data_IF_344198749809
#
_entry.id   IF_344198749809
#
_cell.length_a   1.000
_cell.length_b   1.000
_cell.length_c   1.000
_cell.angle_alpha   90.00
_cell.angle_beta   90.00
_cell.angle_gamma   90.00
#
_symmetry.space_group_name_H-M   'P 1'
#
loop_
_entity.id
_entity.type
_entity.pdbx_description
1 polymer ?
#
# COMPACT_ATOMS: atom_id res chain seq x y z
N UNK A 1 -22.15 25.74 -55.40
CA UNK A 1 -22.22 24.51 -54.21
C UNK A 1 -23.21 23.23 -54.70
N UNK A 2 -23.05 22.03 -54.67
CA UNK A 2 -23.24 21.20 -53.68
C UNK A 2 -21.51 21.50 -52.26
N UNK A 3 -21.47 21.08 -51.10
CA UNK A 3 -20.51 20.70 -50.18
C UNK A 3 -20.71 19.40 -50.21
N UNK A 4 -19.31 18.35 -50.53
CA UNK A 4 -18.92 17.53 -50.07
C UNK A 4 -18.92 17.54 -48.42
N UNK A 5 -20.04 16.72 -47.90
CA UNK A 5 -19.49 16.04 -46.20
C UNK A 5 -18.28 15.11 -46.18
N UNK A 6 -17.10 15.19 -45.92
CA UNK A 6 -16.11 14.48 -45.92
C UNK A 6 -16.78 13.76 -44.41
N UNK A 7 -17.81 12.45 -44.61
CA UNK A 7 -17.60 11.61 -43.65
C UNK A 7 -16.38 11.26 -42.96
N UNK A 8 -15.67 11.41 -42.19
CA UNK A 8 -14.17 11.25 -41.21
C UNK A 8 -14.40 10.32 -40.03
N UNK A 9 -14.34 8.75 -41.16
CA UNK A 9 -14.44 7.57 -40.02
C UNK A 9 -13.24 8.00 -39.29
N UNK A 10 -13.62 8.33 -37.65
CA UNK A 10 -12.26 7.84 -36.60
C UNK A 10 -12.52 6.70 -36.30
N UNK A 11 -11.07 5.42 -36.68
CA UNK A 11 -11.33 3.89 -36.72
C UNK A 11 -10.92 4.54 -35.36
N UNK A 12 -11.29 4.47 -34.31
CA UNK A 12 -10.74 4.45 -33.04
C UNK A 12 -10.15 2.79 -33.01
N UNK A 13 -8.68 3.43 -33.07
CA UNK A 13 -7.70 2.22 -32.95
C UNK A 13 -8.12 1.24 -31.62
N UNK A 14 -8.79 0.13 -31.70
CA UNK A 14 -9.06 -0.30 -30.26
C UNK A 14 -7.65 -0.99 -29.70
N UNK A 15 -7.36 -0.16 -28.41
CA UNK A 15 -6.55 -0.89 -27.62
C UNK A 15 -6.20 -1.65 -27.13
N UNK A 16 -5.04 -2.84 -27.38
CA UNK A 16 -5.11 -3.94 -27.31
C UNK A 16 -4.71 -4.08 -25.49
N UNK A 17 -5.46 -4.97 -24.69
CA UNK A 17 -5.09 -4.93 -23.15
C UNK A 17 -3.66 -5.86 -23.20
N UNK A 18 -2.71 -5.33 -22.46
CA UNK A 18 -1.59 -5.97 -22.11
C UNK A 18 -0.99 -6.73 -21.06
N UNK A 19 -1.52 -8.35 -20.94
CA UNK A 19 -1.05 -8.47 -19.67
C UNK A 19 -0.11 -8.08 -19.22
N UNK A 20 -0.25 -7.62 -17.99
CA UNK A 20 0.59 -7.12 -16.78
C UNK A 20 0.13 -7.32 -15.48
N UNK A 21 1.07 -8.16 -14.18
CA UNK A 21 0.49 -7.57 -13.04
C UNK A 21 1.37 -6.26 -12.76
N UNK A 22 0.35 -5.71 -12.16
CA UNK A 22 0.74 -3.84 -11.67
C UNK A 22 0.59 -3.42 -10.35
N UNK A 23 1.61 -2.60 -10.04
CA UNK A 23 0.94 -1.94 -8.74
C UNK A 23 0.30 -0.45 -8.94
N UNK A 24 -0.72 -0.30 -8.52
CA UNK A 24 -1.25 0.98 -8.87
C UNK A 24 -1.70 1.55 -7.81
N UNK A 25 -0.96 2.88 -7.37
CA UNK A 25 -1.56 3.52 -6.15
C UNK A 25 -2.53 4.38 -5.87
N UNK A 26 -3.28 4.06 -4.50
CA UNK A 26 -3.91 4.67 -4.64
C UNK A 26 -5.26 3.68 -4.52
N UNK A 27 -5.22 2.88 -5.48
CA UNK A 27 -5.69 1.58 -5.79
C UNK A 27 -6.55 1.07 -4.51
N UNK A 28 -7.56 0.52 -4.28
CA UNK A 28 -7.80 -0.77 -3.30
C UNK A 28 -7.54 -1.81 -3.81
N UNK A 29 -6.50 -1.65 -2.72
CA UNK A 29 -5.93 -3.65 -2.76
C UNK A 29 -6.83 -4.52 -2.10
N UNK A 30 -7.48 -5.19 -2.92
CA UNK A 30 -7.90 -6.43 -2.34
C UNK A 30 -7.39 -7.79 -2.05
N UNK A 31 -7.15 -8.40 -0.93
CA UNK A 31 -6.69 -9.52 -0.62
C UNK A 31 -7.40 -11.01 -1.52
N UNK A 32 -6.73 -11.62 -2.11
CA UNK A 32 -6.90 -12.67 -3.24
C UNK A 32 -7.93 -13.84 -2.65
N UNK A 33 -7.58 -14.10 -0.88
CA UNK A 33 -8.62 -14.60 -0.57
C UNK A 33 -9.81 -14.47 0.32
N UNK A 34 -9.75 -13.13 0.62
CA UNK A 34 -10.76 -12.59 1.55
C UNK A 34 -11.34 -11.78 0.55
N UNK A 35 -11.59 -11.46 -0.66
CA UNK A 35 -11.94 -10.25 -1.15
C UNK A 35 -12.00 -9.01 -0.47
N UNK A 36 -11.47 -8.60 0.66
CA UNK A 36 -11.23 -7.90 1.60
C UNK A 36 -10.18 -6.86 1.10
N UNK A 37 -10.69 -5.52 1.33
CA UNK A 37 -9.23 -4.62 1.62
C UNK A 37 -8.08 -4.77 2.42
N UNK A 38 -7.03 -5.12 1.90
CA UNK A 38 -5.62 -5.40 2.61
C UNK A 38 -5.70 -4.11 3.68
N UNK A 39 -5.47 -4.68 4.99
CA UNK A 39 -5.71 -3.67 6.51
C UNK A 39 -4.25 -3.87 6.93
N UNK A 40 -3.38 -3.07 6.15
CA UNK A 40 -1.80 -3.53 6.70
C UNK A 40 -1.43 -2.25 6.84
N UNK A 41 -1.42 -1.07 7.38
CA UNK A 41 -1.31 0.40 7.05
C UNK A 41 0.21 0.51 8.00
N UNK A 42 1.04 1.37 7.97
CA UNK A 42 2.22 1.68 8.43
C UNK A 42 3.11 0.20 8.34
N UNK A 43 3.13 -0.61 7.59
CA UNK A 43 4.16 -1.79 7.01
C UNK A 43 5.23 -1.75 6.95
N UNK A 44 5.84 -2.99 7.39
CA UNK A 44 7.42 -3.15 7.08
C UNK A 44 6.58 -4.33 6.02
N UNK A 45 8.17 -4.39 5.21
CA UNK A 45 8.24 -6.02 4.56
C UNK A 45 8.93 -6.61 4.73
N UNK A 46 9.15 -8.11 5.29
CA UNK A 46 10.02 -8.81 5.34
C UNK A 46 9.95 -10.13 4.24
N UNK A 47 11.37 -10.33 3.51
CA UNK A 47 11.09 -10.99 2.64
C UNK A 47 12.00 -12.65 3.29
N UNK A 48 11.30 -14.02 3.31
CA UNK A 48 11.75 -15.52 2.95
C UNK A 48 11.19 -16.34 2.21
N UNK A 49 12.42 -16.80 1.63
CA UNK A 49 12.37 -18.03 0.11
C UNK A 49 11.72 -17.56 -0.97
N UNK A 50 11.54 -16.07 -1.51
CA UNK A 50 11.09 -15.65 -2.65
C UNK A 50 9.67 -14.96 -1.76
N UNK A 51 9.03 -15.41 -0.79
CA UNK A 51 8.14 -14.82 -0.19
C UNK A 51 8.02 -13.37 0.62
N UNK A 52 7.29 -12.33 -0.24
CA UNK A 52 6.91 -10.58 0.61
C UNK A 52 5.85 -11.23 1.85
N UNK A 53 6.12 -10.67 3.33
CA UNK A 53 5.32 -10.78 4.07
C UNK A 53 4.96 -9.02 4.24
N UNK A 54 3.46 -9.03 4.14
CA UNK A 54 3.62 -7.50 4.61
C UNK A 54 2.65 -7.20 5.79
N UNK A 55 3.35 -6.57 6.81
CA UNK A 55 3.13 -6.79 8.36
C UNK A 55 2.67 -5.18 8.59
N UNK A 56 1.21 -5.30 8.72
CA UNK A 56 1.02 -3.64 9.31
C UNK A 56 -0.60 -3.70 9.81
N UNK A 57 -0.74 -2.62 9.93
CA UNK A 57 -1.96 -2.35 11.04
C UNK A 57 -3.30 -2.50 10.94
N UNK A 58 -3.96 -3.33 11.46
CA UNK A 58 -5.52 -2.81 11.25
C UNK A 58 -6.44 -2.09 11.25
N UNK A 59 -6.87 -1.21 10.56
CA UNK A 59 -7.34 0.35 10.74
C UNK A 59 -9.35 0.20 9.69
N UNK A 60 -9.88 -1.16 10.32
CA UNK A 60 -11.42 -1.55 9.73
C UNK A 60 -11.71 -0.62 10.70
N UNK A 61 -11.94 -0.65 12.21
CA UNK A 61 -12.85 0.17 12.90
C UNK A 61 -11.61 1.06 13.68
N UNK A 62 -11.07 1.97 12.88
CA UNK A 62 -10.74 3.68 13.14
C UNK A 62 -8.87 3.17 13.64
N UNK A 63 -8.79 4.07 14.64
CA UNK A 63 -7.59 4.59 15.21
C UNK A 63 -7.16 3.46 16.13
N UNK A 64 -7.74 3.11 17.13
CA UNK A 64 -7.41 2.02 18.19
C UNK A 64 -7.03 0.67 17.99
N UNK A 65 -6.11 0.07 18.49
CA UNK A 65 -5.50 -1.27 18.29
C UNK A 65 -6.37 -2.45 18.17
N UNK A 66 -6.46 -2.98 16.64
CA UNK A 66 -7.34 -3.64 16.57
C UNK A 66 -6.71 -5.52 16.36
N UNK A 67 -5.45 -5.51 15.30
CA UNK A 67 -4.48 -6.61 14.85
C UNK A 67 -3.30 -5.42 14.51
N UNK A 68 -2.33 -6.48 14.34
CA UNK A 68 -1.21 -6.36 13.45
C UNK A 68 -1.50 -7.77 12.49
N UNK A 69 -1.95 -7.12 11.17
CA UNK A 69 -2.23 -8.62 10.57
C UNK A 69 -0.82 -8.59 9.30
N UNK A 70 -0.70 -9.83 8.98
CA UNK A 70 0.10 -10.44 8.05
C UNK A 70 -0.59 -10.78 6.82
N UNK A 71 -0.26 -10.93 5.32
CA UNK A 71 -0.20 -10.63 4.16
C UNK A 71 0.89 -11.35 3.72
N UNK A 72 0.82 -12.18 2.53
CA UNK A 72 1.97 -12.80 1.79
C UNK A 72 1.64 -12.42 0.29
N UNK A 73 2.93 -12.33 -0.40
CA UNK A 73 2.90 -11.91 -2.11
C UNK A 73 4.14 -12.82 -2.07
N UNK A 74 4.32 -13.35 -3.83
CA UNK A 74 5.62 -13.86 -4.40
C UNK A 74 6.01 -12.89 -5.41
N UNK A 75 4.81 -12.22 -5.60
CA UNK A 75 5.38 -10.76 -7.06
C UNK A 75 5.14 -9.60 -6.22
N UNK A 76 4.66 -9.15 -5.41
CA UNK A 76 4.44 -7.60 -5.02
C UNK A 76 3.33 -7.32 -5.33
N UNK A 77 2.53 -7.97 -6.02
CA UNK A 77 1.15 -7.70 -6.42
C UNK A 77 -0.01 -8.29 -6.19
N UNK A 78 -0.07 -9.46 -5.69
CA UNK A 78 -0.82 -10.49 -5.37
C UNK A 78 -0.95 -10.34 -3.94
N UNK A 79 -1.48 -10.07 -3.02
CA UNK A 79 -1.91 -10.11 -1.41
C UNK A 79 -2.73 -11.37 -0.87
N UNK A 80 -1.97 -12.30 -0.13
CA UNK A 80 -3.07 -13.62 0.40
C UNK A 80 -2.95 -13.33 1.80
N UNK A 81 -4.25 -12.87 2.77
CA UNK A 81 -3.83 -12.54 3.96
C UNK A 81 -3.75 -14.34 4.89
N UNK A 82 -2.93 -13.63 5.82
CA UNK A 82 -2.20 -14.80 6.71
C UNK A 82 -2.72 -15.41 7.87
N UNK A 83 -3.95 -13.83 8.41
CA UNK A 83 -3.77 -14.22 9.79
C UNK A 83 -3.12 -12.77 10.56
N UNK A 84 -3.34 -12.50 12.10
CA UNK A 84 -2.82 -11.70 12.92
C UNK A 84 -1.56 -12.19 13.85
N UNK A 85 -0.35 -11.36 13.72
CA UNK A 85 -0.03 -11.70 14.08
C UNK A 85 0.04 -11.41 15.65
N UNK A 86 -0.17 -10.40 15.90
CA UNK A 86 -0.88 -10.05 17.56
C UNK A 86 -2.30 -9.65 17.30
N UNK A 87 -3.40 -9.54 18.44
CA UNK A 87 -5.13 -9.00 18.24
C UNK A 87 -5.06 -8.02 19.79
N UNK A 88 -5.91 -7.21 19.45
CA UNK A 88 -6.50 -6.38 20.98
C UNK A 88 -6.78 -7.60 22.01
N UNK A 89 -6.40 -7.59 22.91
CA UNK A 89 -7.00 -8.18 24.16
C UNK A 89 -8.09 -7.65 24.86
N UNK A 90 -8.79 -8.32 25.72
CA UNK A 90 -9.98 -7.92 26.54
C UNK A 90 -9.79 -7.05 27.87
N UNK A 91 -8.71 -7.11 27.84
CA UNK A 91 -8.04 -7.00 29.52
C UNK A 91 -7.23 -5.51 29.52
N UNK A 92 -7.19 -4.35 30.09
CA UNK A 92 -6.26 -3.25 30.12
C UNK A 92 -4.78 -3.72 29.82
N UNK A 93 -4.13 -3.17 29.44
CA UNK A 93 -2.48 -3.07 29.22
C UNK A 93 -2.26 -2.43 27.91
N UNK A 94 -0.99 -2.96 27.23
CA UNK A 94 -0.96 -1.98 26.03
C UNK A 94 -1.10 -2.60 24.91
N UNK A 95 -1.79 -3.90 24.69
CA UNK A 95 -2.40 -4.55 23.82
C UNK A 95 -4.05 -4.20 24.09
N UNK A 96 -4.89 -3.79 24.97
CA UNK A 96 -6.00 -3.51 24.87
C UNK A 96 -6.61 -3.00 25.08
N UNK A 97 -8.03 -2.38 24.93
CA UNK A 97 -8.51 -1.27 24.32
C UNK A 97 -8.58 0.15 24.73
N UNK A 98 -8.72 1.16 23.53
CA UNK A 98 -8.11 2.24 23.22
C UNK A 98 -6.73 2.33 23.26
N UNK A 99 -6.23 1.55 23.22
CA UNK A 99 -4.60 1.79 22.88
C UNK A 99 -4.33 1.89 21.34
N UNK A 100 -3.05 2.39 21.15
CA UNK A 100 -2.27 3.01 20.16
C UNK A 100 -1.31 2.03 19.96
N UNK A 101 -1.26 1.44 18.58
CA UNK A 101 -0.24 -0.07 18.56
C UNK A 101 -0.08 0.61 16.70
N UNK A 102 1.22 0.61 16.37
CA UNK A 102 1.47 1.44 14.88
C UNK A 102 3.09 0.62 14.57
N UNK A 103 3.23 1.20 13.72
CA UNK A 103 3.97 0.76 12.22
C UNK A 103 5.33 -0.36 12.65
N UNK A 104 4.06 -1.55 12.62
CA UNK A 104 5.08 -3.21 13.04
C UNK A 104 6.11 -3.58 12.29
N UNK A 105 7.29 -3.50 12.42
CA UNK A 105 8.44 -4.25 12.00
C UNK A 105 9.20 -5.30 12.45
N UNK A 106 8.89 -6.14 11.36
CA UNK A 106 9.49 -7.61 11.52
C UNK A 106 10.82 -8.17 11.60
N UNK A 107 11.96 -8.53 11.95
CA UNK A 107 13.01 -9.03 11.65
C UNK A 107 13.16 -10.46 11.73
N UNK A 108 14.21 -11.14 11.49
CA UNK A 108 14.71 -12.29 11.95
C UNK A 108 15.94 -12.30 12.80
N UNK A 109 16.25 -13.08 13.64
CA UNK A 109 17.08 -12.92 14.80
C UNK A 109 17.78 -14.81 14.64
N UNK A 110 19.24 -14.55 14.00
CA UNK A 110 19.89 -15.67 13.62
C UNK A 110 20.70 -16.52 14.92
N UNK A 111 20.42 -15.69 16.13
CA UNK A 111 21.39 -16.75 17.11
C UNK A 111 20.01 -17.32 17.46
N UNK A 112 19.09 -16.81 17.92
CA UNK A 112 17.35 -16.98 18.64
C UNK A 112 16.60 -17.66 17.48
N UNK A 113 17.18 -17.55 16.44
CA UNK A 113 16.05 -18.23 15.34
C UNK A 113 14.68 -18.02 15.34
N UNK A 114 14.24 -16.78 16.16
CA UNK A 114 13.17 -16.10 16.28
C UNK A 114 12.62 -14.83 15.49
N UNK A 115 11.58 -14.64 14.86
CA UNK A 115 11.15 -13.47 14.18
C UNK A 115 10.79 -12.53 15.53
N UNK A 116 11.15 -11.18 15.85
CA UNK A 116 10.99 -10.38 16.50
C UNK A 116 10.87 -9.23 16.14
N UNK A 117 9.29 -8.86 16.42
CA UNK A 117 8.30 -8.40 16.24
C UNK A 117 8.93 -6.40 16.89
N UNK A 118 9.07 -5.45 16.17
CA UNK A 118 8.79 -4.44 17.35
C UNK A 118 7.71 -3.84 16.52
N UNK A 119 7.05 -2.36 17.75
CA UNK A 119 6.00 -1.62 17.07
C UNK A 119 5.86 -0.34 18.01
N UNK A 120 5.40 0.36 17.92
CA UNK A 120 5.09 2.16 18.43
C UNK A 120 3.62 1.39 19.55
N UNK A 121 3.96 1.72 20.59
CA UNK A 121 2.90 1.53 21.67
C UNK A 121 2.49 3.00 22.60
N UNK A 122 1.29 3.63 22.07
CA UNK A 122 0.84 4.69 22.84
C UNK A 122 -0.33 4.66 23.94
N UNK A 123 -0.70 5.22 24.19
CA UNK A 123 -1.63 6.32 24.90
C UNK A 123 -2.57 6.80 23.99
N UNK A 124 -3.79 7.21 24.16
CA UNK A 124 -5.07 7.79 22.89
C UNK A 124 -4.51 9.31 22.73
N UNK A 125 -3.77 9.87 23.95
CA UNK A 125 -2.71 11.27 24.05
C UNK A 125 -1.18 11.09 23.53
N UNK A 126 -1.25 9.84 22.95
CA UNK A 126 0.65 9.72 22.30
C UNK A 126 1.14 9.93 23.47
N UNK A 127 1.57 9.87 24.90
CA UNK A 127 2.25 9.90 26.30
C UNK A 127 3.14 9.31 26.55
N UNK A 128 2.22 8.13 26.36
CA UNK A 128 3.49 6.83 26.83
C UNK A 128 4.68 6.38 25.75
N UNK A 129 4.53 6.92 24.39
CA UNK A 129 5.40 7.00 23.64
C UNK A 129 6.68 5.97 23.43
N UNK A 130 6.24 4.81 23.73
CA UNK A 130 6.80 3.47 24.11
C UNK A 130 7.07 2.76 23.11
N UNK A 131 8.03 1.83 22.38
CA UNK A 131 8.28 0.82 21.89
C UNK A 131 7.53 -0.50 22.49
N UNK A 132 7.34 -1.48 21.71
CA UNK A 132 6.51 -2.93 22.20
C UNK A 132 7.40 -3.99 21.52
N UNK A 133 7.90 -5.10 22.09
CA UNK A 133 7.97 -6.05 21.69
C UNK A 133 7.65 -7.53 21.17
N UNK A 134 7.61 -8.01 20.46
CA UNK A 134 6.78 -9.40 21.13
C UNK A 134 7.74 -10.69 19.77
N UNK A 135 7.65 -11.54 20.33
CA UNK A 135 8.24 -12.69 18.74
C UNK A 135 7.45 -14.01 18.84
N UNK A 136 7.63 -14.33 17.35
CA UNK A 136 6.96 -15.16 16.74
C UNK A 136 8.00 -16.60 16.33
N UNK A 137 7.83 -17.57 15.48
CA UNK A 137 8.36 -18.88 15.27
C UNK A 137 8.62 -18.68 13.31
N UNK A 138 7.29 -18.44 13.55
CA UNK A 138 6.89 -17.88 12.07
C UNK A 138 6.46 -16.48 11.27
N UNK A 139 7.16 -15.88 10.18
CA UNK A 139 6.33 -14.53 9.61
C UNK A 139 5.21 -13.59 10.17
N UNK A 140 4.23 -14.85 9.69
CA UNK A 140 3.02 -15.12 10.01
C UNK A 140 2.38 -15.39 11.08
N UNK A 141 3.04 -16.19 11.88
CA UNK A 141 3.09 -16.79 13.20
C UNK A 141 2.15 -16.11 14.05
N UNK A 142 1.84 -16.84 15.34
CA UNK A 142 1.33 -16.04 16.50
C UNK A 142 2.42 -15.66 17.59
N UNK A 143 2.32 -14.32 17.84
CA UNK A 143 3.54 -13.47 18.49
C UNK A 143 3.20 -13.56 19.99
N UNK A 144 4.32 -14.33 20.55
CA UNK A 144 4.15 -13.58 22.31
C UNK A 144 4.41 -11.99 22.16
N UNK A 145 3.99 -11.48 22.88
CA UNK A 145 4.12 -9.90 23.29
C UNK A 145 4.53 -9.98 24.68
N UNK A 146 5.95 -9.38 24.83
CA UNK A 146 6.80 -9.04 26.05
C UNK A 146 6.71 -8.16 27.10
N UNK A 147 6.68 -6.87 26.60
CA UNK A 147 6.68 -6.23 26.97
C UNK A 147 6.51 -4.69 26.25
N UNK A 148 6.40 -3.46 26.85
CA UNK A 148 6.82 -2.06 26.28
C UNK A 148 7.77 -1.11 27.37
N UNK A 149 8.66 -0.67 26.76
CA UNK A 149 9.41 0.33 27.19
C UNK A 149 9.51 1.47 26.54
N UNK A 150 10.52 2.79 27.11
CA UNK A 150 10.86 3.74 26.54
C UNK A 150 12.09 3.39 26.41
N UNK A 151 12.84 3.37 25.47
CA UNK A 151 14.80 2.65 24.76
C UNK A 151 15.40 4.27 25.58
N UNK A 152 16.30 2.96 26.39
CA UNK A 152 17.15 4.18 27.12
C UNK A 152 16.76 5.36 27.83
N UNK A 153 15.17 5.23 28.29
CA UNK A 153 14.17 6.35 29.21
C UNK A 153 14.27 7.28 28.38
N UNK A 154 14.39 7.42 27.03
CA UNK A 154 13.92 8.29 25.98
C UNK A 154 12.69 7.94 24.97
N UNK A 155 11.82 9.08 24.98
CA UNK A 155 10.70 8.50 23.96
C UNK A 155 10.63 8.12 22.54
N UNK A 156 9.29 7.39 22.13
CA UNK A 156 9.90 7.01 20.76
C UNK A 156 8.30 6.59 20.15
N UNK A 157 7.93 7.27 19.28
CA UNK A 157 6.67 7.30 18.59
C UNK A 157 7.05 6.19 17.66
N UNK A 158 6.79 7.24 16.45
CA UNK A 158 7.06 6.87 15.17
C UNK A 158 8.49 5.98 14.84
N UNK A 159 8.60 4.64 14.48
CA UNK A 159 9.59 3.75 13.79
C UNK A 159 9.72 3.23 13.03
N UNK A 160 11.06 2.45 13.00
CA UNK A 160 11.45 1.59 11.93
C UNK A 160 12.47 0.63 12.47
N UNK A 161 12.88 -0.96 11.83
CA UNK A 161 13.72 -1.26 11.98
C UNK A 161 14.27 -1.59 10.99
N UNK A 162 15.91 -1.36 11.30
CA UNK A 162 16.79 -1.99 10.03
C UNK A 162 17.84 -2.82 10.74
N UNK A 163 17.72 -4.29 10.07
CA UNK A 163 19.39 -5.56 10.21
C UNK A 163 19.73 -5.30 9.01
N UNK A 164 21.23 -4.86 9.31
CA UNK A 164 22.62 -5.11 8.61
C UNK A 164 22.59 -6.35 8.02
N UNK A 165 23.61 -6.33 7.22
CA UNK A 165 23.88 -7.40 6.40
C UNK A 165 25.28 -8.25 7.86
N UNK A 166 25.67 -8.02 8.48
CA UNK A 166 26.33 -8.29 9.26
C UNK A 166 25.32 -9.08 10.61
N UNK A 167 24.32 -8.92 10.51
CA UNK A 167 23.01 -9.09 11.90
C UNK A 167 22.99 -8.38 12.75
N UNK A 168 23.83 -7.04 12.86
CA UNK A 168 22.95 -6.03 13.98
C UNK A 168 22.40 -5.65 13.59
N UNK A 169 21.34 -4.99 14.59
CA UNK A 169 20.02 -4.30 14.66
C UNK A 169 19.90 -3.18 14.74
N UNK A 170 18.70 -2.56 14.18
CA UNK A 170 18.73 -1.09 14.82
C UNK A 170 17.37 -0.61 15.13
N UNK A 171 16.93 0.32 15.72
CA UNK A 171 15.86 0.88 16.30
C UNK A 171 15.96 2.29 15.28
N UNK A 172 14.78 2.87 14.50
CA UNK A 172 14.60 3.71 13.66
C UNK A 172 13.56 4.96 14.35
N UNK A 173 13.38 5.82 15.03
CA UNK A 173 13.06 6.47 16.19
C UNK A 173 12.27 8.01 16.14
N UNK A 174 11.62 8.36 16.05
CA UNK A 174 11.44 9.89 16.46
C UNK A 174 11.42 10.17 17.67
N UNK A 175 11.74 10.83 18.68
CA UNK A 175 11.85 11.89 20.02
C UNK A 175 11.60 13.03 19.87
N UNK A 176 10.38 13.25 20.56
CA UNK A 176 9.61 14.77 20.05
C UNK A 176 10.43 15.46 21.13
N UNK A 177 11.01 15.40 22.17
CA UNK A 177 12.05 16.10 22.54
C UNK A 177 13.62 16.82 22.13
N UNK A 178 14.10 15.16 21.13
CA UNK A 178 15.08 14.88 21.30
C UNK A 178 15.54 15.21 19.33
N UNK A 179 14.70 14.92 18.60
CA UNK A 179 14.55 14.36 17.16
C UNK A 179 14.98 12.61 16.98
N UNK A 180 15.15 12.67 15.54
CA UNK A 180 15.25 11.26 15.31
C UNK A 180 16.24 10.60 15.55
N UNK A 181 16.82 9.08 15.74
CA UNK A 181 17.81 8.45 16.13
C UNK A 181 17.70 6.63 15.53
N UNK A 182 18.93 6.44 15.50
CA UNK A 182 19.31 5.68 15.56
C UNK A 182 19.89 4.98 16.84
N UNK A 183 19.26 3.80 16.71
CA UNK A 183 19.71 3.13 17.92
C UNK A 183 20.05 1.44 17.53
N UNK A 184 20.81 1.03 18.03
CA UNK A 184 21.59 -0.37 18.30
C UNK A 184 20.78 -1.63 19.30
N UNK A 185 20.33 -2.55 18.61
CA UNK A 185 19.52 -3.26 19.63
C UNK A 185 21.01 -4.09 20.25
N UNK A 186 20.60 -5.21 21.68
CA UNK A 186 21.27 -6.32 21.85
C UNK A 186 21.17 -7.65 20.58
N UNK A 187 22.15 -8.12 21.67
CA UNK A 187 21.94 -9.25 20.13
C UNK A 187 20.99 -10.39 19.62
N UNK A 188 20.13 -10.48 20.63
CA UNK A 188 18.94 -11.35 21.02
C UNK A 188 17.78 -10.32 20.46
N UNK A 189 17.85 -9.01 19.73
CA UNK A 189 16.85 -7.95 19.50
C UNK A 189 15.80 -7.30 20.34
N UNK A 190 16.21 -7.92 21.64
CA UNK A 190 15.16 -7.74 22.83
C UNK A 190 15.23 -6.50 24.01
N UNK A 191 16.35 -5.59 23.21
CA UNK A 191 16.62 -4.51 23.80
C UNK A 191 17.24 -3.37 23.15
N UNK A 192 17.59 -2.13 23.69
CA UNK A 192 18.43 -1.18 22.94
C UNK A 192 19.36 -1.00 23.88
N UNK A 193 20.73 -0.81 23.21
CA UNK A 193 21.68 -1.00 24.01
C UNK A 193 22.61 0.88 24.08
N UNK A 194 22.26 1.26 22.86
CA UNK A 194 23.24 2.60 22.62
C UNK A 194 22.38 3.52 21.48
N UNK A 195 22.77 4.65 21.30
CA UNK A 195 22.74 5.45 20.75
C UNK A 195 23.29 5.57 19.54
N UNK A 196 23.16 4.82 18.56
CA UNK A 196 24.84 4.81 17.31
C UNK A 196 24.73 6.24 16.16
N UNK A 197 23.77 7.07 16.33
CA UNK A 197 23.10 8.49 15.52
C UNK A 197 22.29 9.32 16.33
N UNK A 198 22.19 10.34 16.69
CA UNK A 198 21.43 11.48 16.58
C UNK A 198 21.43 12.90 15.40
N UNK A 199 19.87 12.91 15.29
CA UNK A 199 20.07 14.19 14.71
C UNK A 199 18.66 15.20 15.51
N UNK A 200 19.84 16.25 15.53
CA UNK A 200 18.80 17.31 16.08
C UNK A 200 17.63 18.35 15.43
N UNK A 201 17.01 17.62 14.51
CA UNK A 201 15.89 17.31 13.14
C UNK A 201 14.92 16.62 13.95
N UNK A 202 14.01 16.33 13.45
CA UNK A 202 12.37 15.68 13.53
C UNK A 202 12.01 15.09 12.23
N UNK A 203 12.37 13.90 11.90
CA UNK A 203 11.70 13.19 11.01
C UNK A 203 11.03 12.37 11.41
N UNK A 204 9.77 11.96 11.47
CA UNK A 204 8.89 10.75 12.37
C UNK A 204 8.64 9.44 10.83
N UNK A 205 8.09 8.61 11.22
CA UNK A 205 8.20 7.58 10.07
C UNK A 205 9.24 7.04 9.52
N UNK A 206 10.05 6.95 10.15
CA UNK A 206 11.39 6.30 9.77
C UNK A 206 11.91 5.12 9.21
N UNK A 207 12.17 4.79 7.83
CA UNK A 207 12.33 3.98 7.31
C UNK A 207 13.98 3.95 6.14
N UNK A 208 14.81 2.61 6.44
CA UNK A 208 16.02 3.03 5.82
C UNK A 208 16.39 1.41 5.07
N UNK A 209 17.38 2.29 3.79
CA UNK A 209 17.97 1.22 2.97
C UNK A 209 19.10 1.22 2.77
N UNK A 210 19.97 0.29 2.81
CA UNK A 210 21.47 0.24 1.96
C UNK A 210 21.49 -0.34 1.01
N UNK A 211 22.42 0.36 0.01
CA UNK A 211 22.60 -0.12 -0.70
C UNK A 211 23.78 0.27 -1.54
N UNK A 212 25.20 0.29 -2.47
CA UNK A 212 25.58 0.22 -2.86
C UNK A 212 26.74 0.92 -2.35
N UNK A 213 27.06 0.23 -0.85
CA UNK A 213 27.84 1.26 0.51
C UNK A 213 27.33 1.95 1.40
N UNK A 214 25.96 2.75 0.39
CA UNK A 214 25.82 3.72 1.62
C UNK A 214 24.51 3.14 2.62
N UNK A 215 24.25 3.57 3.49
CA UNK A 215 22.97 3.68 4.10
C UNK A 215 21.93 5.30 3.55
N UNK A 216 20.74 4.71 3.45
CA UNK A 216 19.74 6.16 3.20
C UNK A 216 18.99 5.73 4.53
N UNK A 217 17.93 7.00 5.15
CA UNK A 217 17.22 7.30 5.84
C UNK A 217 16.21 8.14 5.30
N UNK A 218 15.02 6.90 5.70
CA UNK A 218 13.94 8.64 5.11
C UNK A 218 13.09 8.69 6.08
N UNK A 219 12.08 9.84 6.12
CA UNK A 219 11.31 10.24 7.22
C UNK A 219 10.68 11.48 6.36
N UNK A 220 9.45 11.67 7.41
CA UNK A 220 8.27 12.58 6.76
C UNK A 220 8.44 13.77 8.13
N UNK A 221 8.09 15.11 7.86
CA UNK A 221 8.08 16.45 8.91
C UNK A 221 6.67 15.97 9.51
N UNK A 222 6.58 16.27 10.43
CA UNK A 222 5.49 15.94 11.53
C UNK A 222 4.49 17.04 11.59
N UNK A 223 3.70 16.66 10.65
CA UNK A 223 2.09 17.09 10.34
C UNK A 223 0.92 16.37 10.46
N UNK A 224 0.89 15.60 11.22
CA UNK A 224 0.35 14.27 12.15
C UNK A 224 -0.58 13.53 10.76
N UNK A 225 -1.60 13.48 10.22
CA UNK A 225 -2.25 12.71 9.67
C UNK A 225 -2.08 13.32 8.20
N UNK A 226 -1.84 14.58 7.77
CA UNK A 226 -1.47 15.60 6.24
C UNK A 226 -0.04 15.18 6.12
N UNK A 227 0.01 14.69 4.71
CA UNK A 227 1.08 14.25 3.97
C UNK A 227 2.18 15.52 3.85
N UNK A 228 3.34 15.30 3.62
CA UNK A 228 3.97 16.73 3.51
C UNK A 228 5.40 15.68 2.33
N UNK A 229 6.13 16.96 1.98
CA UNK A 229 7.34 16.43 1.56
C UNK A 229 8.25 15.36 2.17
N UNK A 230 8.45 14.38 1.71
CA UNK A 230 9.60 13.40 3.42
C UNK A 230 11.12 13.70 2.44
N UNK A 231 11.56 13.75 3.43
CA UNK A 231 13.07 13.85 3.46
C UNK A 231 13.50 12.66 3.47
N UNK A 232 15.55 12.91 2.73
CA UNK A 232 16.23 11.61 2.96
C UNK A 232 17.39 12.14 3.67
N UNK A 233 18.30 11.00 4.12
CA UNK A 233 19.45 11.59 4.74
C UNK A 233 21.08 10.54 4.15
N UNK A 234 21.68 10.20 3.85
CA UNK A 234 22.83 9.50 3.87
C UNK A 234 24.17 9.40 4.63
N UNK A 235 24.78 8.22 4.75
CA UNK A 235 25.93 8.01 5.11
C UNK A 235 26.75 6.27 4.81
N UNK A 236 28.15 6.63 4.81
CA UNK A 236 28.75 4.77 4.78
C UNK A 236 28.94 4.23 5.55
N UNK A 237 28.13 5.19 6.69
CA UNK A 237 28.17 4.12 8.51
C UNK A 237 26.93 4.69 9.13
N UNK A 238 26.40 3.97 9.78
CA UNK A 238 25.18 4.26 10.32
C UNK A 238 25.45 5.06 12.01
N UNK A 239 26.67 5.11 12.50
CA UNK A 239 27.38 6.37 13.25
C UNK A 239 27.87 7.42 12.48
N UNK A 240 26.83 7.61 11.27
CA UNK A 240 27.60 9.08 10.40
C UNK A 240 29.23 9.37 9.89
N UNK A 241 29.45 10.69 9.60
CA UNK A 241 28.44 11.40 9.46
C UNK A 241 27.76 11.41 8.31
N UNK A 242 26.49 11.77 8.48
CA UNK A 242 25.20 11.76 8.06
C UNK A 242 24.87 13.17 6.94
N UNK A 243 24.62 13.20 6.02
CA UNK A 243 24.59 14.12 4.73
C UNK A 243 22.80 15.34 5.76
N UNK A 244 23.07 16.30 4.83
CA UNK A 244 21.82 17.17 5.41
C UNK A 244 20.47 16.34 4.99
N UNK A 245 19.43 16.35 5.58
CA UNK A 245 18.54 15.90 4.79
C UNK A 245 18.01 16.71 3.58
N UNK A 246 17.54 15.92 2.41
CA UNK A 246 16.95 16.70 1.37
C UNK A 246 15.22 16.00 0.94
N UNK A 247 14.45 16.39 0.33
CA UNK A 247 13.55 15.98 -0.02
C UNK A 247 14.34 15.08 -1.65
N UNK A 248 13.44 13.93 -2.09
CA UNK A 248 13.54 12.77 -2.69
C UNK A 248 12.55 12.92 -3.79
N UNK A 249 11.40 13.30 -3.25
CA UNK A 249 9.98 13.51 -4.57
C UNK A 249 10.30 15.30 -4.94
N UNK A 250 9.49 15.69 -5.87
CA UNK A 250 9.21 16.44 -6.39
C UNK A 250 8.48 17.40 -5.22
N UNK A 251 9.33 18.31 -4.78
CA UNK A 251 8.86 19.77 -4.11
C UNK A 251 7.17 20.31 -4.20
N UNK A 252 6.59 20.29 -3.21
CA UNK A 252 5.24 20.34 -3.26
C UNK A 252 3.80 19.30 -3.51
N UNK A 253 4.41 18.15 -4.08
CA UNK A 253 3.81 17.19 -4.44
C UNK A 253 3.20 16.45 -3.01
N UNK A 254 3.41 16.80 -1.55
CA UNK A 254 3.55 16.10 -0.36
C UNK A 254 3.43 14.57 -0.70
N UNK A 255 5.27 14.13 -1.13
CA UNK A 255 5.21 12.64 -1.77
C UNK A 255 4.50 11.99 -2.25
N UNK A 256 3.53 13.13 -3.30
CA UNK A 256 2.36 12.73 -4.04
C UNK A 256 0.80 11.71 -2.96
N UNK A 257 1.15 12.87 -1.83
CA UNK A 257 0.03 12.51 -0.72
C UNK A 257 0.11 11.04 -0.06
N UNK A 258 1.15 11.20 0.40
CA UNK A 258 1.88 9.71 1.22
C UNK A 258 2.76 10.19 2.21
N UNK A 259 2.92 9.10 3.76
CA UNK A 259 3.74 9.21 4.18
C UNK A 259 4.54 8.19 4.00
N UNK A 260 5.87 7.97 4.11
CA UNK A 260 6.66 7.12 4.32
C UNK A 260 6.64 6.19 5.49
N UNK A 261 6.71 4.90 4.86
CA UNK A 261 6.84 3.36 5.50
C UNK A 261 7.48 2.60 5.86
N UNK A 262 7.99 1.95 4.62
CA UNK A 262 9.12 1.13 4.40
C UNK A 262 10.04 1.63 2.79
N UNK A 263 11.49 1.05 2.52
CA UNK A 263 12.12 1.01 1.46
C UNK A 263 12.09 -0.20 1.12
N UNK A 264 11.85 -1.12 0.05
CA UNK A 264 12.04 -2.03 -0.08
C UNK A 264 12.57 -2.13 -1.29
N UNK A 265 14.68 -2.85 -1.35
CA UNK A 265 15.18 -3.15 -2.21
C UNK A 265 14.69 -3.84 -3.64
N UNK A 266 15.30 -3.40 -4.66
CA UNK A 266 14.51 -3.72 -5.83
C UNK A 266 15.75 -3.92 -6.68
N UNK A 267 16.73 -4.47 -6.56
CA UNK A 267 17.87 -5.05 -7.32
C UNK A 267 19.14 -3.84 -7.27
N UNK A 268 20.06 -3.51 -8.06
CA UNK A 268 21.29 -2.53 -7.93
C UNK A 268 20.68 -1.36 -8.07
N UNK A 269 20.62 -0.24 -7.85
CA UNK A 269 19.83 1.40 -8.06
C UNK A 269 18.54 1.23 -8.02
N UNK A 270 18.16 0.65 -7.83
CA UNK A 270 16.52 0.43 -7.39
C UNK A 270 15.70 0.16 -6.09
N UNK A 271 14.58 1.13 -5.78
CA UNK A 271 13.86 -0.11 -4.64
C UNK A 271 12.63 0.48 -5.14
N UNK A 272 11.60 0.13 -4.26
CA UNK A 272 9.86 0.37 -3.95
C UNK A 272 9.78 1.16 -3.04
N UNK A 273 9.42 2.77 -2.95
CA UNK A 273 8.71 3.51 -2.09
C UNK A 273 7.30 3.05 -1.46
N UNK A 274 7.51 2.77 -0.60
CA UNK A 274 6.28 2.45 0.44
C UNK A 274 5.90 3.54 0.99
N UNK A 275 4.68 4.05 1.06
CA UNK A 275 3.92 4.84 1.98
C UNK A 275 2.34 4.53 2.16
N UNK A 276 2.29 5.36 3.04
CA UNK A 276 0.51 4.82 3.11
C UNK A 276 -0.07 6.49 3.13
N UNK A 277 -1.41 6.39 2.47
CA UNK A 277 -2.27 7.66 2.05
C UNK A 277 -3.72 7.74 2.84
N UNK A 278 -2.99 8.54 4.42
CA UNK A 278 -3.97 8.50 5.10
C UNK A 278 -4.87 9.02 5.04
N UNK A 279 -6.40 8.20 5.38
CA UNK A 279 -7.90 9.40 5.37
C UNK A 279 -8.00 9.25 6.86
N UNK A 280 -8.05 10.52 7.62
CA UNK A 280 -7.92 10.60 9.23
C UNK A 280 -9.44 10.34 9.63
N UNK A 281 -10.12 10.94 8.96
CA UNK A 281 -11.70 10.85 8.71
C UNK A 281 -12.32 9.59 8.40
N UNK A 282 -11.72 8.67 7.67
CA UNK A 282 -12.14 7.40 7.63
C UNK A 282 -10.52 6.34 7.26
N UNK A 283 -9.87 5.81 8.56
CA UNK A 283 -8.53 5.12 8.59
C UNK A 283 -8.90 3.81 7.81
N UNK A 284 -10.00 3.00 7.65
CA UNK A 284 -10.36 1.96 6.69
C UNK A 284 -10.58 2.46 5.61
N UNK A 285 -10.65 3.00 4.78
CA UNK A 285 -10.55 4.15 3.41
C UNK A 285 -9.32 4.44 2.97
N UNK A 286 -7.94 4.63 3.96
CA UNK A 286 -6.91 4.97 4.06
C UNK A 286 -6.22 3.88 2.59
N UNK A 287 -5.08 4.20 1.87
CA UNK A 287 -4.81 3.43 0.50
C UNK A 287 -3.13 3.69 0.40
N UNK A 288 -2.27 2.90 -0.33
CA UNK A 288 -0.87 2.72 -0.25
C UNK A 288 -0.50 3.17 -1.54
N UNK A 289 0.17 3.88 -1.31
CA UNK A 289 0.87 4.59 -2.54
C UNK A 289 2.56 3.88 -2.46
N UNK A 290 2.41 2.87 -3.64
CA UNK A 290 4.28 2.26 -4.00
C UNK A 290 4.39 2.89 -5.66
N UNK A 291 5.85 3.42 -5.55
CA UNK A 291 6.35 3.81 -6.57
C UNK A 291 7.89 3.47 -6.61
N UNK A 292 8.46 3.01 -8.18
CA UNK A 292 9.80 2.86 -8.14
C UNK A 292 10.78 4.29 -7.31
N UNK A 293 11.56 3.86 -6.77
CA UNK A 293 12.00 4.93 -6.30
C UNK A 293 13.73 4.45 -7.34
N UNK A 294 14.37 5.52 -7.32
CA UNK A 294 15.75 5.22 -8.45
C UNK A 294 16.78 5.54 -7.17
N UNK A 295 18.08 5.30 -6.91
CA UNK A 295 19.26 5.83 -6.09
C UNK A 295 20.48 5.84 -7.11
N UNK A 296 21.17 6.73 -7.70
CA UNK A 296 22.02 6.76 -8.43
C UNK A 296 23.12 8.10 -7.62
N UNK A 297 24.32 6.71 -7.29
CA UNK A 297 25.15 7.34 -5.88
C UNK A 297 24.19 7.98 -4.79
N UNK A 298 24.60 9.10 -4.60
CA UNK A 298 24.05 9.45 -3.13
C UNK A 298 22.35 9.87 -3.60
N UNK A 299 22.29 10.31 -5.01
CA UNK A 299 21.02 10.95 -5.30
C UNK A 299 19.80 9.94 -5.16
N UNK A 300 18.93 10.22 -4.74
CA UNK A 300 17.22 9.75 -4.53
C UNK A 300 16.48 10.29 -5.35
N UNK A 301 15.28 9.51 -5.94
CA UNK A 301 14.52 10.24 -6.67
C UNK A 301 13.52 9.47 -6.67
N UNK A 302 11.79 9.99 -6.51
CA UNK A 302 10.28 9.50 -6.90
C UNK A 302 9.88 10.13 -7.90
N UNK A 303 9.21 9.53 -8.52
CA UNK A 303 8.29 10.31 -9.63
C UNK A 303 7.23 9.51 -9.60
N UNK A 304 5.88 9.55 -10.12
CA UNK A 304 4.25 9.00 -10.15
C UNK A 304 4.60 8.30 -11.46
N UNK A 305 3.56 6.99 -11.80
CA UNK A 305 3.40 6.38 -12.20
C UNK A 305 2.40 5.74 -11.95
N UNK A 306 1.14 5.75 -12.74
CA UNK A 306 -0.03 5.43 -12.65
C UNK A 306 -0.28 4.38 -12.43
N UNK A 307 0.41 3.39 -13.04
CA UNK A 307 0.40 2.19 -13.49
C UNK A 307 1.76 1.34 -13.40
N UNK A 308 2.90 -0.07 -12.89
CA UNK A 308 3.97 -0.25 -13.00
C UNK A 308 3.99 -1.74 -12.35
N UNK A 309 4.93 -2.40 -13.29
CA UNK A 309 5.09 -3.96 -12.80
C UNK A 309 6.55 -4.16 -12.48
N UNK A 310 6.29 -4.70 -11.06
CA UNK A 310 8.19 -5.19 -10.83
C UNK A 310 8.58 -6.40 -11.65
N UNK A 311 9.76 -6.23 -11.80
CA UNK A 311 10.10 -7.59 -11.79
C UNK A 311 11.41 -7.95 -11.35
N UNK A 312 11.04 -8.76 -10.28
CA UNK A 312 11.84 -8.88 -9.10
C UNK A 312 12.85 -9.89 -9.33
N UNK A 313 13.10 -10.60 -10.32
CA UNK A 313 13.97 -11.42 -10.55
C UNK A 313 15.06 -10.50 -11.38
N UNK A 314 14.95 -9.69 -11.82
CA UNK A 314 15.73 -8.79 -12.78
C UNK A 314 16.16 -7.92 -11.64
N UNK A 315 15.74 -7.54 -11.06
CA UNK A 315 15.88 -6.37 -9.59
C UNK A 315 15.56 -4.70 -10.90
N UNK A 316 14.19 -4.69 -11.74
CA UNK A 316 14.01 -4.08 -12.65
C UNK A 316 12.79 -3.84 -12.37
N UNK A 317 11.41 -2.45 -13.21
CA UNK A 317 10.52 -2.53 -12.96
C UNK A 317 10.04 -1.66 -14.37
N UNK A 318 8.89 -1.67 -15.10
CA UNK A 318 8.70 -1.15 -16.18
C UNK A 318 7.37 -0.36 -15.70
N UNK A 319 7.05 1.11 -16.43
CA UNK A 319 5.61 1.22 -16.22
C UNK A 319 4.61 0.99 -17.39
N UNK A 320 3.15 0.82 -17.13
CA UNK A 320 2.23 0.57 -17.49
C UNK A 320 1.14 1.16 -17.72
N UNK A 321 0.84 1.24 -19.05
CA UNK A 321 -0.40 2.43 -19.41
C UNK A 321 -1.90 2.01 -19.22
N UNK A 322 -2.76 2.42 -18.76
CA UNK A 322 -3.98 1.78 -18.38
C UNK A 322 -4.90 2.54 -19.62
N UNK A 323 -5.53 1.86 -20.48
CA UNK A 323 -6.60 2.32 -21.66
C UNK A 323 -8.53 2.30 -20.31
N UNK A 324 -8.39 3.79 -20.87
CA UNK A 324 -10.40 3.79 -20.32
C UNK A 324 -11.13 3.38 -21.29
N UNK A 325 -11.71 1.95 -20.88
CA UNK A 325 -13.27 1.91 -20.79
C UNK A 325 -14.55 2.59 -20.81
N UNK A 326 -15.04 3.82 -20.98
CA UNK A 326 -16.55 3.83 -20.24
C UNK A 326 -17.41 3.19 -19.85
N UNK A 327 -18.07 3.02 -18.87
CA UNK A 327 -18.79 2.32 -17.86
C UNK A 327 -19.76 2.18 -18.74
N UNK A 328 -20.85 3.65 -19.27
CA UNK A 328 -22.19 3.59 -20.26
C UNK A 328 -21.88 3.14 -21.36
N UNK A 329 -20.49 3.09 -21.93
CA UNK A 329 -20.85 2.06 -23.52
C UNK A 329 -20.54 0.51 -22.85
N UNK A 330 -21.02 -0.07 -21.76
CA UNK A 330 -20.80 -1.60 -21.55
C UNK A 330 -22.48 -2.07 -21.75
N UNK A 331 -22.58 -3.24 -21.91
CA UNK A 331 -23.94 -3.67 -21.62
C UNK A 331 -24.45 -4.13 -20.31
N UNK A 332 -25.55 -3.35 -19.92
CA UNK A 332 -26.40 -3.51 -18.61
C UNK A 332 -27.43 -4.42 -18.98
N UNK A 333 -27.35 -5.05 -17.53
CA UNK A 333 -28.06 -5.80 -17.44
C UNK A 333 -29.17 -6.18 -15.73
N UNK A 334 -30.19 -6.14 -15.98
CA UNK A 334 -31.56 -6.08 -15.03
C UNK A 334 -31.88 -4.70 -14.82
N UNK A 335 -31.64 -3.58 -13.90
CA UNK A 335 -31.74 -2.67 -13.03
C UNK A 335 -30.15 -1.86 -13.02
N UNK A 336 -29.54 -2.50 -13.94
CA UNK A 336 -28.47 -1.73 -14.02
C UNK A 336 -28.42 -0.27 -14.86
N UNK A 337 -28.07 0.92 -14.55
CA UNK A 337 -28.57 2.09 -15.59
C UNK A 337 -27.30 3.17 -15.69
N UNK A 338 -27.37 4.02 -16.34
CA UNK A 338 -26.47 5.29 -16.46
C UNK A 338 -27.00 5.72 -15.43
N UNK A 339 -26.11 6.33 -14.56
CA UNK A 339 -26.28 7.76 -13.62
C UNK A 339 -25.50 9.15 -13.71
N UNK A 340 -26.20 10.02 -13.32
CA UNK A 340 -25.20 11.34 -13.57
C UNK A 340 -24.05 11.25 -12.26
N UNK A 341 -22.78 11.50 -12.45
CA UNK A 341 -21.72 11.76 -11.46
C UNK A 341 -21.05 12.47 -12.02
N UNK A 342 -20.83 13.76 -11.23
CA UNK A 342 -19.58 14.65 -11.19
C UNK A 342 -18.48 14.25 -11.69
N UNK A 343 -17.83 13.73 -11.15
CA UNK A 343 -16.40 13.51 -10.08
C UNK A 343 -16.00 12.21 -11.78
N UNK A 344 -17.22 11.72 -12.01
CA UNK A 344 -16.96 10.63 -13.09
C UNK A 344 -16.09 11.09 -14.34
N UNK A 345 -16.00 10.02 -15.65
CA UNK A 345 -15.72 10.29 -16.97
C UNK A 345 -16.89 11.14 -17.39
N UNK A 346 -16.71 12.22 -18.40
CA UNK A 346 -17.59 12.53 -19.02
C UNK A 346 -19.36 12.77 -18.49
N UNK A 347 -19.14 13.07 -16.88
CA UNK A 347 -20.36 13.11 -16.14
C UNK A 347 -20.97 12.08 -15.82
N UNK A 348 -21.02 10.86 -16.24
CA UNK A 348 -21.89 9.29 -15.70
C UNK A 348 -20.72 8.09 -15.69
N UNK A 349 -21.62 7.34 -14.84
CA UNK A 349 -21.24 6.31 -14.35
C UNK A 349 -22.42 5.49 -14.51
N UNK A 350 -22.42 4.06 -14.24
CA UNK A 350 -23.30 2.52 -14.50
C UNK A 350 -23.29 2.68 -12.97
N UNK A 351 -24.52 2.61 -12.40
CA UNK A 351 -25.25 2.64 -11.32
C UNK A 351 -25.86 1.32 -10.83
N UNK A 352 -26.99 1.50 -9.93
CA UNK A 352 -27.50 -0.09 -9.78
C UNK A 352 -26.93 -0.94 -9.78
N UNK A 353 -25.70 -1.44 -9.68
CA UNK A 353 -25.40 -2.88 -9.55
C UNK A 353 -25.31 -3.53 -8.70
N UNK A 354 -25.68 -5.26 -8.66
CA UNK A 354 -26.18 -6.02 -7.94
C UNK A 354 -27.56 -5.03 -6.92
N UNK A 355 -27.93 -5.14 -5.93
CA UNK A 355 -29.51 -4.58 -5.28
C UNK A 355 -30.27 -5.92 -5.42
N UNK A 356 -32.03 -5.28 -5.11
CA UNK A 356 -32.67 -6.63 -5.44
C UNK A 356 -33.01 -7.42 -6.41
N UNK A 357 -32.53 -6.08 -7.55
CA UNK A 357 -32.89 -6.73 -8.98
C UNK A 357 -31.43 -7.53 -9.35
N UNK A 358 -30.56 -7.75 -8.90
CA UNK A 358 -29.11 -7.99 -9.71
C UNK A 358 -28.58 -7.15 -10.92
N UNK A 359 -28.35 -6.05 -10.75
CA UNK A 359 -28.30 -5.13 -11.84
C UNK A 359 -26.57 -5.85 -12.06
N UNK A 360 -26.21 -5.93 -13.51
CA UNK A 360 -25.04 -6.37 -13.92
C UNK A 360 -24.36 -5.57 -14.80
N UNK A 361 -23.58 -5.00 -15.32
CA UNK A 361 -22.40 -4.73 -16.26
C UNK A 361 -21.55 -5.55 -16.80
N UNK A 362 -21.29 -5.27 -18.42
CA UNK A 362 -20.57 -6.52 -18.99
C UNK A 362 -19.91 -5.90 -20.29
N UNK A 363 -18.40 -5.71 -20.08
CA UNK A 363 -17.59 -4.89 -20.91
C UNK A 363 -17.58 -6.10 -22.04
N UNK A 364 -17.42 -6.27 -23.41
CA UNK A 364 -17.15 -7.35 -24.63
C UNK A 364 -16.59 -6.80 -25.25
N UNK A 365 -15.72 -7.65 -25.97
CA UNK A 365 -14.59 -7.73 -27.07
C UNK A 365 -13.50 -7.03 -26.40
N UNK A 366 -13.49 -7.42 -25.41
CA UNK A 366 -11.71 -7.12 -24.86
C UNK A 366 -10.99 -7.57 -25.44
N UNK A 367 -10.12 -6.74 -26.68
CA UNK A 367 -8.81 -7.35 -27.04
C UNK A 367 -7.97 -7.60 -26.25
N UNK A 368 -6.71 -8.45 -26.14
CA UNK A 368 -5.79 -8.87 -25.30
C UNK A 368 -4.53 -9.53 -25.91
N UNK A 369 -3.47 -9.20 -25.41
CA UNK A 369 -2.19 -10.44 -25.55
C UNK A 369 -2.71 -11.78 -24.77
N UNK A 370 -2.95 -11.99 -23.96
CA UNK A 370 -3.54 -13.43 -23.48
C UNK A 370 -2.57 -13.21 -21.80
N UNK A 371 -2.79 -13.41 -20.99
CA UNK A 371 -2.03 -13.98 -19.68
C UNK A 371 -2.78 -12.92 -18.86
N UNK A 372 -2.32 -12.92 -17.47
CA UNK A 372 -2.54 -12.51 -16.07
C UNK A 372 -2.42 -11.34 -16.07
N UNK A 373 -3.78 -10.52 -16.04
CA UNK A 373 -3.64 -8.74 -15.81
C UNK A 373 -4.27 -8.20 -14.47
N UNK A 374 -3.76 -7.28 -14.25
CA UNK A 374 -4.83 -6.27 -13.14
C UNK A 374 -5.72 -5.61 -13.96
N UNK A 375 -6.95 -6.11 -13.51
CA UNK A 375 -7.70 -5.48 -14.18
C UNK A 375 -8.27 -4.53 -13.19
N UNK A 376 -8.71 -2.80 -13.93
CA UNK A 376 -8.69 -2.08 -12.69
C UNK A 376 -9.81 -1.31 -12.91
N UNK A 377 -10.98 -0.92 -12.22
CA UNK A 377 -11.84 -0.67 -12.30
C UNK A 377 -12.33 0.90 -11.08
N UNK A 378 -12.86 1.47 -12.05
CA UNK A 378 -12.66 2.85 -11.86
C UNK A 378 -14.11 2.83 -11.11
N UNK A 379 -14.52 3.76 -10.05
CA UNK A 379 -15.33 3.97 -9.50
C UNK A 379 -16.04 4.84 -8.55
N UNK A 380 -16.92 5.55 -8.12
CA UNK A 380 -17.62 5.56 -6.80
C UNK A 380 -17.75 5.06 -6.23
N UNK A 381 -17.89 5.64 -4.55
CA UNK A 381 -18.67 4.96 -3.58
C UNK A 381 -19.21 5.93 -2.90
N UNK A 382 -20.44 6.70 -2.78
CA UNK A 382 -20.36 7.86 -1.43
C UNK A 382 -20.45 6.86 -0.20
N UNK A 383 -20.67 5.82 -0.10
CA UNK A 383 -21.17 5.28 1.80
C UNK A 383 -19.75 5.66 1.85
N UNK A 384 -19.89 5.70 4.08
CA UNK A 384 -18.82 5.35 4.52
C UNK A 384 -17.90 3.93 4.31
N UNK A 385 -18.83 2.85 4.43
CA UNK A 385 -18.30 1.96 4.31
C UNK A 385 -17.92 1.18 3.17
N UNK A 386 -16.91 0.26 2.78
CA UNK A 386 -16.51 -0.53 1.84
C UNK A 386 -17.99 -1.10 1.06
N UNK A 387 -17.98 -0.90 -0.19
CA UNK A 387 -19.08 -1.68 -0.94
C UNK A 387 -18.35 -2.92 -1.42
N UNK A 388 -18.98 -3.96 -2.15
CA UNK A 388 -17.97 -4.65 -3.15
C UNK A 388 -18.80 -5.68 -4.35
N UNK A 389 -18.33 -6.30 -5.11
CA UNK A 389 -18.75 -6.69 -6.70
C UNK A 389 -17.94 -7.75 -7.27
N UNK A 390 -18.56 -8.73 -7.44
CA UNK A 390 -17.73 -10.09 -8.17
C UNK A 390 -17.21 -9.21 -8.98
N UNK A 391 -15.99 -9.49 -9.44
CA UNK A 391 -15.55 -9.55 -11.20
C UNK A 391 -15.54 -10.72 -11.80
N UNK A 392 -16.08 -10.96 -12.49
CA UNK A 392 -16.27 -12.32 -13.59
C UNK A 392 -15.12 -11.78 -14.68
N UNK A 393 -14.22 -12.45 -15.59
CA UNK A 393 -13.28 -12.58 -16.19
C UNK A 393 -13.49 -13.78 -17.08
N UNK A 394 -13.67 -13.73 -18.04
CA UNK A 394 -13.90 -15.11 -19.05
C UNK A 394 -14.70 -16.73 -18.55
N UNK A 395 -15.35 -16.43 -17.15
CA UNK A 395 -15.58 -17.47 -16.06
C UNK A 395 -15.05 -17.49 -15.14
N UNK A 396 -13.65 -17.08 -14.70
CA UNK A 396 -13.19 -16.81 -13.57
C UNK A 396 -13.77 -15.94 -12.61
N UNK A 397 -13.83 -15.91 -11.35
CA UNK A 397 -14.15 -14.65 -10.68
C UNK A 397 -13.33 -14.21 -9.19
N UNK A 398 -13.45 -13.10 -8.87
CA UNK A 398 -12.73 -12.42 -7.81
C UNK A 398 -14.17 -11.62 -7.09
N UNK A 399 -13.63 -11.52 -6.03
CA UNK A 399 -14.42 -10.50 -4.97
C UNK A 399 -13.89 -9.49 -4.94
N UNK A 400 -13.96 -8.20 -5.32
CA UNK A 400 -13.62 -6.70 -4.88
C UNK A 400 -14.34 -6.02 -4.18
N UNK A 401 -13.49 -5.57 -2.86
CA UNK A 401 -13.56 -4.37 -2.44
C UNK A 401 -13.92 -3.43 -2.85
N UNK A 402 -14.47 -2.20 -2.93
CA UNK A 402 -14.62 -0.88 -3.37
C UNK A 402 -14.68 0.41 -1.84
N UNK A 403 -13.38 0.46 -1.64
CA UNK A 403 -13.73 1.65 -0.60
C UNK A 403 -14.12 2.67 -0.57
N UNK A 404 -14.73 3.16 0.32
CA UNK A 404 -15.49 4.66 0.28
C UNK A 404 -14.56 5.78 -0.64
N UNK A 405 -15.06 6.68 -1.20
CA UNK A 405 -14.51 7.87 -2.43
C UNK A 405 -14.84 9.28 -1.74
N UNK A 406 -15.87 9.06 -0.91
CA UNK A 406 -16.41 10.26 -0.46
C UNK A 406 -15.32 11.29 0.21
N UNK A 407 -14.29 10.71 0.53
CA UNK A 407 -12.79 12.15 1.12
C UNK A 407 -12.24 12.37 -0.43
N UNK A 408 -12.72 11.59 -1.56
CA UNK A 408 -12.11 12.34 -2.82
C UNK A 408 -12.70 12.81 -3.91
N UNK A 409 -12.13 14.13 -4.16
CA UNK A 409 -12.13 15.03 -5.17
C UNK A 409 -13.00 14.31 -6.56
N UNK A 410 -11.98 13.35 -6.89
CA UNK A 410 -12.63 12.38 -8.18
C UNK A 410 -12.96 10.82 -7.57
N UNK A 411 -12.76 9.81 -8.41
CA UNK A 411 -12.91 8.72 -8.31
C UNK A 411 -11.68 7.80 -7.74
N UNK A 412 -12.67 6.23 -7.35
CA UNK A 412 -11.52 5.98 -6.93
C UNK A 412 -11.30 4.81 -8.03
N UNK A 413 -10.15 3.90 -7.30
CA UNK A 413 -10.31 2.53 -8.69
C UNK A 413 -9.81 1.38 -7.18
N UNK A 414 -10.21 0.14 -7.74
CA UNK A 414 -10.20 -1.14 -7.63
C UNK A 414 -9.35 -2.56 -8.09
N UNK A 415 -8.65 -2.97 -7.97
CA UNK A 415 -8.11 -4.30 -8.56
C UNK A 415 -8.17 -5.49 -8.34
N UNK A 416 -8.25 -6.24 -9.48
CA UNK A 416 -7.86 -7.35 -9.63
C UNK A 416 -7.27 -8.36 -10.61
N UNK A 417 -7.10 -9.50 -10.35
CA UNK A 417 -6.33 -10.56 -11.08
C UNK A 417 -7.15 -11.42 -11.71
N UNK A 418 -6.41 -10.94 -12.73
CA UNK A 418 -7.48 -12.10 -13.73
C UNK A 418 -6.87 -12.63 -15.65
N UNK A 419 -7.11 -13.93 -15.60
CA UNK A 419 -6.55 -14.43 -17.05
C UNK A 419 -7.42 -14.53 -18.03
N UNK A 420 -6.23 -12.94 -19.08
CA UNK A 420 -7.06 -12.99 -20.81
C UNK A 420 -6.55 -13.94 -22.01
N UNK A 421 -7.33 -13.82 -22.11
CA UNK A 421 -7.65 -14.86 -23.57
C UNK A 421 -6.57 -14.20 -24.85
N UNK A 422 -5.64 -14.97 -25.43
CA UNK A 422 -5.22 -14.15 -26.77
C UNK A 422 -6.62 -13.83 -27.32
N UNK A 423 -6.74 -12.85 -28.06
CA UNK A 423 -7.60 -12.36 -29.00
C UNK A 423 -8.47 -11.13 -28.55
N UNK A 424 -9.47 -11.02 -29.17
CA UNK A 424 -10.88 -10.13 -28.95
C UNK A 424 -11.91 -10.64 -28.11
N UNK A 425 -12.06 -12.09 -27.88
CA UNK A 425 -13.49 -12.31 -26.90
C UNK A 425 -13.59 -12.74 -25.70
N UNK A 426 -12.47 -11.87 -24.85
CA UNK A 426 -12.53 -11.42 -23.61
C UNK A 426 -13.78 -11.19 -23.24
N UNK A 427 -14.59 -11.12 -22.23
CA UNK A 427 -15.84 -10.69 -21.42
C UNK A 427 -15.41 -10.70 -19.89
N UNK A 428 -15.93 -9.32 -19.43
CA UNK A 428 -15.15 -8.40 -18.15
C UNK A 428 -16.94 -8.23 -17.62
N UNK A 429 -17.49 -8.67 -16.73
CA UNK A 429 -18.70 -8.50 -15.83
C UNK A 429 -18.33 -8.42 -14.56
N UNK A 430 -19.34 -6.93 -14.50
CA UNK A 430 -18.98 -6.84 -12.87
C UNK A 430 -20.84 -7.10 -12.15
N UNK A 431 -20.83 -7.76 -11.24
CA UNK A 431 -22.12 -8.18 -10.59
C UNK A 431 -22.00 -8.07 -9.15
N UNK A 432 -23.00 -7.65 -8.13
CA UNK A 432 -23.09 -8.25 -7.00
C UNK A 432 -24.67 -8.99 -6.56
N UNK A 433 -23.56 -10.26 -5.64
CA UNK A 433 -25.75 -10.87 -5.58
C UNK A 433 -26.15 -10.53 -3.93
N UNK A 434 -24.32 -10.23 -3.17
CA UNK A 434 -25.05 -9.48 -1.71
C UNK A 434 -24.68 -8.24 -1.56
N UNK A 435 -25.80 -7.22 -2.10
CA UNK A 435 -26.54 -6.06 -2.03
C UNK A 435 -26.27 -4.74 -3.01
N UNK A 436 -25.84 -3.87 -2.63
CA UNK A 436 -25.33 -3.01 -3.69
C UNK A 436 -23.94 -2.93 -4.29
N UNK A 437 -23.67 -2.79 -5.01
CA UNK A 437 -22.17 -2.75 -5.59
C UNK A 437 -21.80 -1.08 -5.83
N UNK A 438 -20.52 -0.65 -6.48
CA UNK A 438 -19.96 0.79 -6.56
C UNK A 438 -20.53 0.86 -8.12
N UNK A 439 -20.61 2.28 -8.14
CA UNK A 439 -21.19 3.06 -9.35
C UNK A 439 -19.58 3.05 -10.12
N UNK A 440 -19.70 2.21 -11.00
CA UNK A 440 -18.65 2.11 -12.18
C UNK A 440 -19.11 3.10 -13.33
N UNK A 441 -17.63 3.44 -13.24
CA UNK A 441 -17.11 4.61 -14.06
C UNK A 441 -16.61 4.10 -15.13
N UNK A 442 -15.52 3.61 -15.37
CA UNK A 442 -14.77 2.78 -16.16
C UNK A 442 -14.02 1.76 -16.28
N UNK A 443 -13.54 0.72 -16.91
CA UNK A 443 -12.73 -0.20 -16.81
C UNK A 443 -11.18 -0.02 -16.94
N UNK A 444 -10.14 -0.23 -17.04
CA UNK A 444 -9.26 0.53 -16.44
C UNK A 444 -7.99 -0.81 -16.94
N UNK A 445 -7.70 -1.50 -17.64
CA UNK A 445 -6.58 -2.86 -17.99
C UNK A 445 -5.65 -1.81 -18.51
N UNK A 446 -4.26 -3.11 -18.32
CA UNK A 446 -2.83 -2.61 -18.91
C UNK A 446 -3.01 -2.74 -20.19
N UNK A 447 -2.32 -1.21 -21.13
CA UNK A 447 -2.30 -1.75 -22.52
C UNK A 447 -0.54 -1.17 -22.40
N UNK A 448 -0.17 -1.67 -23.69
CA UNK A 448 0.87 -1.42 -24.81
C UNK A 448 1.20 -0.24 -25.03
#
# INVERSE_FOLDING_TARGET
MPRFLSTLLAVLAASTVQASLDIVSGATCTATNTGEHVQAHGHGLIEVDGTYYMIGEDKTDGTYFQNVNCYSSTNLVEWTYRGALLSRTSEAGDLGPNRIVERPKVIYNDQTKKYVLYMHIDSPDYKDARVGIATGDSVCGKYTYHRSFRPLGKQSRDMGLFKDDDGSAYLLTEDREYGTRIMALSDDYLNVTEITYEWQYFAESPAMLKQNGYYFIFGSHLTGWNANDNIYSYAKSLSGPWSNWTEFAPIGSKTYQSQVSYIQPLGNGNAIYIGDRWVSTNLAASTYVWLPLKVDGTKVTLSWYDSWSPNLSKGTWSETKMTKIEGETATMGNDARVISCSECSGGQAVGYIGGDKKGTLTFKNIKSSGGTATINVKYRNGDTGSRYATVNVNGESQKLAFLSTSHLSQTGLSRGFFDLKEGSDNMISISNDDGWGPDVDALMPPAA
#
